data_IF_178202985015
#
_entry.id   IF_178202985015
#
_cell.length_a   1.000
_cell.length_b   1.000
_cell.length_c   1.000
_cell.angle_alpha   90.00
_cell.angle_beta   90.00
_cell.angle_gamma   90.00
#
_symmetry.space_group_name_H-M   'P 1'
#
loop_
_entity.id
_entity.type
_entity.pdbx_description
1 polymer ?
#
# COMPACT_ATOMS: atom_id res chain seq x y z
N UNK A 1 -2.13 20.61 -3.78
CA UNK A 1 -0.71 19.70 -4.24
C UNK A 1 -1.14 19.16 -5.35
N UNK A 2 -0.02 19.20 -6.29
CA UNK A 2 -0.32 18.90 -8.03
C UNK A 2 -0.35 17.03 -7.58
N UNK A 3 -0.24 16.23 -6.04
CA UNK A 3 0.04 14.95 -5.85
C UNK A 3 -0.73 14.51 -4.98
N UNK A 4 -1.81 15.45 -4.48
CA UNK A 4 -2.54 14.58 -3.65
C UNK A 4 -4.13 14.10 -4.31
N UNK A 5 -4.34 13.15 -4.04
CA UNK A 5 -5.77 13.13 -5.08
C UNK A 5 -6.94 12.99 -3.84
N UNK A 6 -7.66 13.80 -4.00
CA UNK A 6 -8.95 13.97 -3.07
C UNK A 6 -9.58 12.48 -3.22
N UNK A 7 -9.94 12.08 -2.28
CA UNK A 7 -10.81 10.67 -1.74
C UNK A 7 -11.94 10.83 -0.66
N UNK A 8 -11.82 11.76 0.01
CA UNK A 8 -12.78 12.10 1.37
C UNK A 8 -13.81 13.33 1.09
N UNK A 9 -13.11 14.58 0.23
CA UNK A 9 -14.42 15.44 0.36
C UNK A 9 -15.99 15.49 -0.65
N UNK A 10 -15.37 14.38 -1.61
CA UNK A 10 -16.59 14.07 -2.59
C UNK A 10 -17.42 12.99 -1.61
N UNK A 11 -17.04 12.36 -0.05
CA UNK A 11 -18.15 11.55 0.57
C UNK A 11 -18.86 12.09 1.83
N UNK A 12 -19.91 11.42 1.90
CA UNK A 12 -20.67 11.48 3.07
C UNK A 12 -19.89 11.25 4.32
N UNK A 13 -20.36 11.61 5.12
CA UNK A 13 -19.61 11.18 6.51
C UNK A 13 -20.21 10.10 7.07
N UNK A 14 -21.19 9.50 6.65
CA UNK A 14 -21.40 8.12 6.79
C UNK A 14 -20.58 7.01 5.99
N UNK A 15 -20.18 7.42 4.53
CA UNK A 15 -19.16 6.63 4.06
C UNK A 15 -18.18 6.43 4.47
N UNK A 16 -16.84 7.76 5.34
CA UNK A 16 -15.88 7.87 5.59
C UNK A 16 -15.86 7.00 6.88
N UNK A 17 -16.89 7.35 7.64
CA UNK A 17 -17.07 6.54 9.09
C UNK A 17 -17.19 4.92 8.64
N UNK A 18 -17.68 4.76 7.82
CA UNK A 18 -17.46 3.26 7.04
C UNK A 18 -16.20 2.82 7.11
N UNK A 19 -15.76 3.13 6.00
CA UNK A 19 -14.07 3.17 5.90
C UNK A 19 -13.24 3.26 6.74
N UNK A 20 -13.23 3.99 7.70
CA UNK A 20 -12.68 4.17 9.15
C UNK A 20 -12.61 2.56 10.11
N UNK A 21 -13.94 2.56 10.08
CA UNK A 21 -14.55 1.40 11.04
C UNK A 21 -13.86 0.05 10.73
N UNK A 22 -13.64 0.27 8.93
CA UNK A 22 -13.80 -1.11 8.24
C UNK A 22 -12.28 -0.97 9.11
N UNK A 23 -11.11 -0.49 8.91
CA UNK A 23 -9.86 -0.56 9.64
C UNK A 23 -9.51 -1.24 10.32
N UNK A 24 -10.35 -0.57 11.52
CA UNK A 24 -10.54 -1.21 12.74
C UNK A 24 -10.95 -2.23 13.15
N UNK A 25 -12.10 -2.83 12.24
CA UNK A 25 -12.67 -4.42 12.19
C UNK A 25 -11.37 -5.37 11.74
N UNK A 26 -11.02 -4.78 10.40
CA UNK A 26 -9.96 -5.79 10.28
C UNK A 26 -8.99 -5.96 11.24
N UNK A 27 -7.91 -5.18 11.93
CA UNK A 27 -7.09 -5.19 12.80
C UNK A 27 -7.65 -5.71 14.13
N UNK A 28 -8.70 -5.27 14.37
CA UNK A 28 -9.74 -6.25 15.58
C UNK A 28 -9.62 -7.84 15.29
N UNK A 29 -9.84 -8.06 14.12
CA UNK A 29 -9.75 -9.59 13.92
C UNK A 29 -8.66 -10.32 13.29
N UNK A 30 -7.38 -9.69 13.03
CA UNK A 30 -6.11 -10.26 13.11
C UNK A 30 -6.09 -10.63 11.61
N UNK A 31 -6.72 -9.68 10.29
CA UNK A 31 -6.72 -9.98 8.73
C UNK A 31 -5.59 -9.59 8.35
N UNK A 32 -4.97 -9.01 8.74
CA UNK A 32 -3.65 -8.58 8.06
C UNK A 32 -2.62 -8.67 9.55
N UNK A 33 -1.41 -8.47 8.78
CA UNK A 33 -0.11 -9.01 9.23
C UNK A 33 0.66 -7.58 9.60
N UNK A 34 0.35 -6.62 8.55
CA UNK A 34 1.09 -4.79 8.73
C UNK A 34 0.03 -4.22 8.08
N UNK A 35 0.02 -3.30 8.16
CA UNK A 35 -1.21 -1.79 7.33
C UNK A 35 -0.11 -0.63 7.46
N UNK A 36 -0.32 0.25 6.44
CA UNK A 36 0.10 1.71 6.53
C UNK A 36 -1.54 2.31 5.67
N UNK A 37 -1.72 3.58 5.80
CA UNK A 37 -1.96 4.79 5.04
C UNK A 37 -1.43 5.12 3.47
N UNK A 38 -1.76 5.40 3.08
CA UNK A 38 -0.61 5.63 1.52
C UNK A 38 -0.24 7.42 1.74
N UNK A 39 0.74 7.44 2.22
CA UNK A 39 1.18 9.38 2.50
C UNK A 39 2.01 9.78 1.07
N UNK A 40 2.63 10.66 1.15
CA UNK A 40 3.60 11.70 0.86
C UNK A 40 4.27 10.92 -0.39
N UNK A 41 4.96 9.31 -0.18
CA UNK A 41 5.86 9.02 -0.70
C UNK A 41 4.83 8.34 -1.68
N UNK A 42 4.22 8.09 -1.84
CA UNK A 42 2.76 7.65 -2.63
C UNK A 42 2.81 6.29 -2.48
N UNK A 43 2.55 5.64 -3.86
CA UNK A 43 1.82 3.75 -3.36
C UNK A 43 3.37 3.20 -2.85
N UNK A 44 4.58 3.50 -3.74
CA UNK A 44 5.60 2.81 -3.94
C UNK A 44 6.58 3.17 -2.83
N UNK A 45 6.93 4.79 -2.36
CA UNK A 45 7.55 4.88 -1.34
C UNK A 45 6.78 4.62 0.01
N UNK A 46 5.65 4.34 0.14
CA UNK A 46 4.97 4.46 1.64
C UNK A 46 4.92 2.35 1.39
N UNK A 47 4.77 1.65 0.43
CA UNK A 47 5.00 0.23 0.46
C UNK A 47 7.06 -0.32 1.03
N UNK A 48 7.62 0.54 0.62
CA UNK A 48 9.22 0.48 0.74
C UNK A 48 9.62 0.78 2.60
N UNK A 49 8.52 1.40 2.85
CA UNK A 49 8.53 2.35 3.92
C UNK A 49 7.89 0.71 5.16
N UNK A 50 7.03 0.50 4.73
CA UNK A 50 6.07 -0.88 5.60
C UNK A 50 7.32 -1.73 5.79
N UNK A 51 7.95 -2.19 3.97
CA UNK A 51 8.91 -3.22 4.51
C UNK A 51 10.33 -2.99 4.72
N UNK A 52 10.46 -2.01 4.81
CA UNK A 52 12.25 -1.78 5.52
C UNK A 52 12.06 -1.94 6.97
N UNK A 53 10.91 -0.88 7.39
CA UNK A 53 10.48 -1.54 9.14
C UNK A 53 9.84 -2.65 9.63
N UNK A 54 9.54 -3.58 8.78
CA UNK A 54 9.20 -5.20 8.86
C UNK A 54 10.37 -5.98 8.50
N UNK A 55 11.42 -5.47 7.78
CA UNK A 55 12.75 -6.48 7.87
C UNK A 55 12.70 -7.39 6.64
N UNK A 56 11.40 -6.71 5.57
CA UNK A 56 10.82 -7.54 4.81
C UNK A 56 11.32 -6.88 3.42
N UNK A 57 11.44 -7.87 1.68
CA UNK A 57 11.07 -7.47 0.62
C UNK A 57 9.87 -7.82 0.23
N UNK A 58 9.40 -7.36 -0.87
CA UNK A 58 8.40 -7.71 -1.89
C UNK A 58 8.83 -7.14 -3.46
N UNK A 59 7.77 -8.23 -4.47
CA UNK A 59 7.18 -8.48 -5.43
C UNK A 59 5.92 -8.12 -5.83
N UNK A 60 6.59 -6.83 -6.61
CA UNK A 60 4.47 -6.16 -6.96
C UNK A 60 4.40 -6.20 -8.62
N UNK A 61 3.08 -6.23 -8.94
CA UNK A 61 3.08 -5.68 -10.66
C UNK A 61 2.54 -4.62 -10.22
N UNK A 62 2.91 -3.61 -11.17
CA UNK A 62 2.28 -2.12 -10.98
C UNK A 62 0.37 -2.14 -11.94
N UNK A 63 0.67 -2.76 -13.21
CA UNK A 63 -0.53 -3.25 -13.57
C UNK A 63 -1.49 -3.66 -12.51
N UNK A 64 -1.34 -4.27 -11.52
CA UNK A 64 -2.46 -4.69 -10.59
C UNK A 64 -2.87 -3.73 -9.63
N UNK A 65 -2.32 -2.89 -9.34
CA UNK A 65 -2.49 -1.66 -8.54
C UNK A 65 -3.52 -0.73 -8.58
N UNK A 66 -4.99 -0.70 -8.14
CA UNK A 66 -6.03 -0.34 -8.28
C UNK A 66 -6.00 1.30 -8.87
N UNK A 67 -6.50 1.47 -10.23
CA UNK A 67 -6.35 2.92 -10.54
C UNK A 67 -8.29 3.12 -10.68
N UNK A 68 -8.43 4.80 -10.64
CA UNK A 68 -9.45 5.70 -11.16
C UNK A 68 -9.32 5.70 -12.25
N UNK A 69 -10.43 5.65 -13.17
CA UNK A 69 -9.94 6.34 -14.75
C UNK A 69 -9.58 8.03 -14.93
N UNK A 70 -8.06 7.77 -15.06
CA UNK A 70 -6.92 8.40 -15.07
C UNK A 70 -7.15 9.36 -15.99
N UNK A 71 -7.38 8.48 -17.38
CA UNK A 71 -7.49 9.73 -18.31
C UNK A 71 -8.97 10.70 -18.41
N UNK A 72 -9.89 10.33 -17.71
CA UNK A 72 -10.46 11.36 -17.08
C UNK A 72 -10.67 12.68 -16.59
N UNK A 73 -9.50 12.26 -15.83
CA UNK A 73 -8.67 13.52 -14.68
C UNK A 73 -7.45 14.23 -15.44
N UNK A 74 -7.16 13.41 -16.58
CA UNK A 74 -5.46 14.34 -17.35
C UNK A 74 -4.72 13.57 -16.39
N UNK A 75 -4.88 12.63 -15.58
CA UNK A 75 -3.78 11.97 -14.75
C UNK A 75 -3.05 10.72 -15.58
N UNK A 76 -1.62 10.78 -16.07
CA UNK A 76 -0.76 9.80 -16.08
C UNK A 76 -0.75 8.56 -15.03
N UNK A 77 -0.41 7.32 -15.66
CA UNK A 77 -0.13 6.44 -14.53
C UNK A 77 1.12 6.65 -13.70
N UNK A 78 2.22 7.07 -14.08
CA UNK A 78 3.40 7.52 -12.82
C UNK A 78 3.21 8.57 -12.31
N UNK A 79 1.92 9.65 -12.33
CA UNK A 79 1.53 9.97 -11.20
C UNK A 79 0.79 9.94 -10.73
N UNK A 80 -0.05 8.71 -10.89
CA UNK A 80 -0.73 7.83 -10.19
C UNK A 80 -0.22 7.19 -8.96
N UNK A 81 1.20 6.40 -9.33
CA UNK A 81 1.67 6.01 -8.48
C UNK A 81 2.23 6.73 -7.46
N UNK A 82 2.62 7.84 -7.58
CA UNK A 82 2.61 8.96 -6.79
C UNK A 82 2.27 9.87 -6.07
N UNK A 83 1.10 9.99 -6.04
CA UNK A 83 0.19 10.76 -5.45
C UNK A 83 -0.49 9.78 -4.39
N UNK A 84 -0.84 10.62 -3.28
CA UNK A 84 -1.16 9.69 -1.98
C UNK A 84 -2.51 10.12 -1.66
N UNK A 85 -3.83 9.28 -1.71
CA UNK A 85 -5.24 9.65 -1.70
C UNK A 85 -5.50 10.18 0.04
N UNK A 86 -6.32 10.49 0.27
CA UNK A 86 -6.40 10.72 1.39
C UNK A 86 -7.22 10.00 2.69
N UNK A 87 -7.88 8.38 1.84
CA UNK A 87 -8.24 7.62 2.22
C UNK A 87 -7.47 6.56 1.22
N UNK A 88 -6.46 5.80 1.32
CA UNK A 88 -5.73 4.38 0.84
C UNK A 88 -5.21 3.99 1.88
N UNK A 89 -4.92 2.35 1.92
CA UNK A 89 -4.11 1.65 2.65
C UNK A 89 -3.05 1.03 1.90
N UNK A 90 -2.35 0.34 1.94
CA UNK A 90 -1.40 -0.25 1.49
C UNK A 90 -1.49 -1.86 2.99
N UNK A 91 -1.81 -2.61 3.16
CA UNK A 91 -1.69 -4.26 3.81
C UNK A 91 -0.71 -5.22 3.34
N UNK A 92 -0.41 -5.93 4.37
CA UNK A 92 -0.10 -7.07 3.95
C UNK A 92 -0.58 -8.73 4.65
N UNK A 93 -1.00 -9.48 4.21
CA UNK A 93 -2.03 -10.46 4.94
C UNK A 93 -1.30 -12.10 4.21
N UNK A 94 -2.44 -12.51 5.06
CA UNK A 94 -2.08 -14.05 4.68
C UNK A 94 -2.88 -14.62 3.87
N UNK A 95 -2.05 -14.76 2.38
CA UNK A 95 -2.93 -15.31 1.36
C UNK A 95 -4.57 -15.97 1.77
N UNK A 96 -4.72 -16.49 3.01
CA UNK A 96 -6.20 -17.01 3.63
C UNK A 96 -7.18 -16.00 3.16
N UNK A 97 -6.78 -14.96 3.88
CA UNK A 97 -7.56 -13.75 4.07
C UNK A 97 -7.73 -12.96 3.13
N UNK A 98 -6.69 -12.79 1.73
CA UNK A 98 -6.96 -12.08 1.28
C UNK A 98 -7.97 -11.59 -0.02
N UNK A 99 -8.98 -13.10 -0.24
CA UNK A 99 -10.10 -12.69 -0.63
C UNK A 99 -11.07 -12.29 0.19
N UNK A 100 -11.26 -12.40 1.57
CA UNK A 100 -12.56 -11.57 2.55
C UNK A 100 -11.79 -10.20 2.55
N UNK A 101 -10.83 -10.08 2.77
CA UNK A 101 -10.34 -8.35 2.67
C UNK A 101 -11.06 -7.69 1.51
N UNK A 102 -10.76 -8.43 0.34
CA UNK A 102 -11.20 -7.85 -1.23
C UNK A 102 -12.27 -7.31 -0.94
N UNK A 103 -13.49 -8.43 -0.02
CA UNK A 103 -14.81 -8.12 -0.32
C UNK A 103 -14.88 -7.58 1.01
N UNK A 104 -14.37 -6.88 1.99
CA UNK A 104 -14.54 -6.39 2.90
C UNK A 104 -14.24 -4.81 2.50
N UNK A 105 -13.52 -4.22 1.91
CA UNK A 105 -12.82 -3.26 1.26
C UNK A 105 -14.58 -2.87 0.11
N UNK A 106 -14.82 -3.64 -0.52
CA UNK A 106 -15.50 -3.54 -1.86
C UNK A 106 -17.26 -3.24 -0.79
N UNK A 107 -17.64 -3.90 0.03
CA UNK A 107 -18.51 -3.32 0.92
C UNK A 107 -18.91 -2.27 1.53
N UNK A 108 -17.29 -1.37 1.79
CA UNK A 108 -18.08 0.20 1.85
C UNK A 108 -17.16 0.82 0.84
N UNK A 109 -17.53 0.61 -0.72
CA UNK A 109 -17.11 1.41 -1.37
C UNK A 109 -15.90 1.94 -1.97
N UNK A 110 -14.70 0.61 -1.85
CA UNK A 110 -13.36 0.70 -1.57
C UNK A 110 -12.97 -0.01 -2.62
N UNK A 111 -12.21 0.31 -3.37
CA UNK A 111 -11.39 -1.46 -4.50
C UNK A 111 -10.41 -1.48 -3.67
N UNK A 112 -9.98 -2.96 -3.70
CA UNK A 112 -8.79 -3.40 -3.28
C UNK A 112 -8.32 -4.40 -3.59
N UNK A 113 -7.11 -4.81 -4.59
CA UNK A 113 -6.57 -5.78 -5.06
C UNK A 113 -5.10 -6.69 -4.50
N UNK A 114 -5.00 -7.69 -5.10
CA UNK A 114 -3.37 -8.38 -4.01
C UNK A 114 -2.53 -7.46 -5.84
N UNK A 115 -1.47 -7.12 -5.06
CA UNK A 115 -0.78 -6.45 -5.99
C UNK A 115 0.93 -6.93 -6.47
N UNK A 116 0.60 -8.09 -5.52
CA UNK A 116 2.05 -8.80 -4.83
C UNK A 116 2.54 -10.00 -3.87
N UNK A 117 3.81 -9.81 -3.86
CA UNK A 117 3.88 -10.84 -2.69
C UNK A 117 5.12 -10.71 -1.51
N UNK A 118 4.71 -10.59 -0.22
CA UNK A 118 5.91 -10.81 0.25
C UNK A 118 6.88 -10.95 0.58
N UNK A 119 8.17 -11.28 0.84
CA UNK A 119 9.28 -12.61 1.07
C UNK A 119 10.34 -11.89 2.03
N UNK A 120 11.48 -12.72 1.99
CA UNK A 120 12.88 -12.31 3.29
C UNK A 120 14.09 -11.42 2.31
N UNK A 121 13.89 -11.26 1.26
CA UNK A 121 15.05 -10.21 0.42
C UNK A 121 15.41 -9.21 0.58
N UNK A 122 14.20 -8.60 1.41
CA UNK A 122 15.29 -7.42 1.99
C UNK A 122 15.09 -5.90 0.74
N UNK A 123 14.26 -6.48 -0.36
CA UNK A 123 14.18 -5.54 -1.75
C UNK A 123 12.80 -5.29 -1.93
N UNK A 124 12.74 -4.22 -2.49
CA UNK A 124 11.37 -4.13 -3.11
C UNK A 124 11.61 -4.40 -5.01
N UNK A 125 11.33 -5.15 -5.30
CA UNK A 125 10.93 -5.36 -6.85
C UNK A 125 9.97 -5.33 -7.86
N UNK A 126 9.71 -4.21 -8.52
CA UNK A 126 8.44 -3.73 -9.41
C UNK A 126 8.80 -4.60 -10.92
N UNK A 127 7.35 -5.01 -10.99
CA UNK A 127 6.97 -5.88 -12.42
C UNK A 127 6.29 -4.72 -13.36
N UNK A 128 6.31 -4.41 -14.26
CA UNK A 128 5.92 -3.10 -15.12
C UNK A 128 5.84 -3.71 -16.58
N UNK A 129 4.73 -3.93 -17.67
CA UNK A 129 4.76 -3.89 -19.23
C UNK A 129 6.53 -4.99 -19.66
N UNK A 130 6.83 -5.92 -18.76
CA UNK A 130 7.52 -6.71 -19.20
C UNK A 130 9.18 -6.28 -18.48
N UNK A 131 9.16 -5.38 -18.16
CA UNK A 131 10.56 -5.13 -17.12
C UNK A 131 10.00 -5.17 -15.92
N UNK A 132 11.64 -5.81 -15.06
CA UNK A 132 11.93 -6.13 -13.70
C UNK A 132 12.58 -5.40 -12.98
N UNK A 133 12.58 -4.59 -12.25
CA UNK A 133 13.45 -3.23 -11.84
C UNK A 133 13.22 -3.43 -10.20
N UNK A 134 14.53 -3.27 -9.54
CA UNK A 134 14.90 -3.41 -8.23
C UNK A 134 14.19 -1.62 -7.94
N UNK A 135 13.95 -1.71 -6.77
CA UNK A 135 13.47 0.04 -6.46
C UNK A 135 14.06 0.19 -5.29
N UNK A 136 13.91 -0.74 -4.23
CA UNK A 136 14.97 -0.44 -3.21
C UNK A 136 15.20 -1.74 -2.52
N UNK A 137 16.50 -1.73 -1.70
CA UNK A 137 17.36 -2.44 -1.33
C UNK A 137 17.68 -1.91 -0.07
N UNK A 138 16.71 -2.47 1.09
CA UNK A 138 16.45 -1.86 2.17
C UNK A 138 17.93 -2.47 3.47
N UNK A 139 18.94 -3.04 2.61
CA UNK A 139 20.15 -3.15 3.28
C UNK A 139 21.50 -2.58 3.21
N UNK A 140 21.22 -1.54 1.92
CA UNK A 140 22.71 -1.06 1.64
C UNK A 140 21.79 0.37 1.12
N UNK A 141 20.68 1.02 1.00
CA UNK A 141 19.96 1.82 0.36
C UNK A 141 18.37 2.21 0.72
N UNK A 142 18.24 2.47 2.08
CA UNK A 142 16.56 1.77 2.66
C UNK A 142 16.00 3.36 2.62
N UNK A 143 15.17 3.65 2.61
CA UNK A 143 14.04 5.17 2.31
C UNK A 143 14.46 5.54 3.95
N UNK A 144 14.08 4.73 5.19
CA UNK A 144 14.27 5.58 6.59
C UNK A 144 16.06 5.38 7.02
N UNK A 145 16.22 4.22 6.53
CA UNK A 145 18.00 4.01 6.54
C UNK A 145 18.36 3.91 8.03
N UNK A 146 17.13 2.54 8.15
CA UNK A 146 17.01 1.88 9.52
C UNK A 146 17.94 0.67 9.64
N UNK A 147 18.69 0.54 11.03
CA UNK A 147 19.93 -0.61 10.69
C UNK A 147 19.37 -1.86 11.24
N UNK A 148 19.89 -2.89 11.76
CA UNK A 148 19.38 -4.25 11.38
C UNK A 148 18.81 -4.41 12.77
N UNK A 149 19.55 -3.53 13.76
CA UNK A 149 19.04 -3.36 15.17
C UNK A 149 18.27 -2.52 15.40
N UNK A 150 17.40 -1.36 14.48
CA UNK A 150 16.93 -0.78 14.58
C UNK A 150 14.94 -1.66 14.40
N UNK A 151 15.81 -1.95 13.20
CA UNK A 151 14.69 -3.40 12.86
C UNK A 151 13.86 -4.46 13.83
N UNK A 152 15.25 -4.68 14.31
CA UNK A 152 15.18 -6.17 15.48
C UNK A 152 14.01 -5.45 16.86
N UNK A 153 14.38 -4.04 17.18
CA UNK A 153 13.78 -3.31 18.17
C UNK A 153 11.94 -2.63 17.99
N UNK A 154 12.08 -2.93 16.94
CA UNK A 154 10.26 -2.21 16.45
C UNK A 154 9.46 -3.81 16.50
N UNK A 155 10.26 -5.02 16.08
CA UNK A 155 9.29 -6.16 16.40
C UNK A 155 9.24 -7.10 17.55
N UNK A 156 9.23 -5.68 18.57
CA UNK A 156 8.78 -6.94 20.21
C UNK A 156 7.70 -5.95 20.55
#
# INVERSE_FOLDING_TARGET
CALNWDSVTMKTAAEVRAQISLMELIGSRHLVTAGKDISNPGIIGTLGMLLEVSGKGAEIDLALIPKPNLSANNVTFEQWVRMYPGMGFILTANKAHVQELIQLFASVGMTAHEIGTVNASRELRIHYEGQDTQVFDFINNGIMHLSEEDVACLGQ
#
